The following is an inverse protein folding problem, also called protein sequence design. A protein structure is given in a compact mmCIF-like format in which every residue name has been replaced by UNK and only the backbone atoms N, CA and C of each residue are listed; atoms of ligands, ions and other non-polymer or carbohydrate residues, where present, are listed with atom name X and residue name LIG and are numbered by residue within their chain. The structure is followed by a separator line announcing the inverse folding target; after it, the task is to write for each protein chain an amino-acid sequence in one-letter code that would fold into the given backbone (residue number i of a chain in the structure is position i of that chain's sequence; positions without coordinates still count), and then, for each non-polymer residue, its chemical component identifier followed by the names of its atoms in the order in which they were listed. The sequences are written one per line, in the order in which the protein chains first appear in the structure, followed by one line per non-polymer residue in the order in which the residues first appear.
data_IF_077468606167
#
_entry.id   IF_077468606167
#
_cell.length_a   1.000
_cell.length_b   1.000
_cell.length_c   1.000
_cell.angle_alpha   90.00
_cell.angle_beta   90.00
_cell.angle_gamma   90.00
#
_symmetry.space_group_name_H-M   'P 1'
#
loop_
_entity.id
_entity.type
_entity.pdbx_description
1 polymer ?
#
# COMPACT_ATOMS: atom_id res chain seq x y z
N UNK A 1 -9.79 2.73 -9.44
CA UNK A 1 -8.61 1.62 -8.81
C UNK A 1 -8.71 0.41 -9.64
N UNK A 2 -7.56 0.36 -10.23
CA UNK A 2 -7.54 -1.19 -11.09
C UNK A 2 -7.39 -2.60 -10.19
N UNK A 3 -9.03 -3.14 -10.39
CA UNK A 3 -9.09 -4.27 -9.77
C UNK A 3 -7.88 -5.28 -10.34
N UNK A 4 -6.70 -5.55 -9.52
CA UNK A 4 -5.67 -6.48 -9.63
C UNK A 4 -6.47 -7.45 -8.98
N UNK A 5 -5.78 -8.19 -9.72
CA UNK A 5 -6.82 -10.17 -9.19
C UNK A 5 -6.00 -10.32 -7.75
N UNK A 6 -7.28 -10.43 -6.79
CA UNK A 6 -6.58 -10.57 -5.18
C UNK A 6 -5.74 -11.41 -5.53
N UNK A 7 -5.75 -12.53 -5.73
CA UNK A 7 -4.59 -13.81 -5.01
C UNK A 7 -3.35 -13.19 -5.38
N UNK A 8 -3.15 -12.49 -6.17
CA UNK A 8 -1.78 -12.39 -6.92
C UNK A 8 -1.37 -11.32 -5.37
N UNK A 9 -2.59 -10.34 -5.04
CA UNK A 9 -1.81 -8.76 -3.89
C UNK A 9 -1.66 -9.53 -2.98
N UNK A 10 -2.43 -11.30 -2.52
CA UNK A 10 -2.22 -12.02 -1.40
C UNK A 10 -0.61 -12.44 -1.75
N UNK A 11 -0.62 -13.27 -2.96
CA UNK A 11 0.96 -13.39 -3.04
C UNK A 11 2.37 -12.18 -2.72
N UNK A 12 1.98 -11.31 -3.37
CA UNK A 12 2.88 -10.53 -3.01
C UNK A 12 2.94 -9.85 -1.78
N UNK A 13 1.98 -9.51 -0.73
CA UNK A 13 1.83 -9.75 0.63
C UNK A 13 2.42 -10.43 1.57
N UNK A 14 1.99 -11.85 1.49
CA UNK A 14 2.86 -12.58 2.03
C UNK A 14 4.21 -12.82 1.54
N UNK A 15 4.90 -12.92 0.27
CA UNK A 15 6.12 -12.60 -0.01
C UNK A 15 6.93 -11.15 0.71
N UNK A 16 6.12 -10.13 0.90
CA UNK A 16 6.87 -9.14 1.36
C UNK A 16 6.60 -8.97 2.77
N UNK A 17 6.10 -9.99 3.80
CA UNK A 17 5.77 -10.15 4.78
C UNK A 17 6.80 -11.18 5.44
N UNK A 18 7.45 -12.19 4.51
CA UNK A 18 8.58 -13.29 4.71
C UNK A 18 9.80 -12.58 4.49
N UNK A 19 10.07 -11.60 3.80
CA UNK A 19 11.28 -10.87 3.88
C UNK A 19 11.08 -10.01 4.70
N UNK A 20 10.43 -9.52 5.14
CA UNK A 20 10.49 -8.72 6.55
C UNK A 20 10.56 -9.92 8.02
N UNK A 21 10.14 -10.85 7.58
CA UNK A 21 9.82 -11.85 8.59
C UNK A 21 9.12 -11.43 9.69
N UNK A 22 8.17 -10.65 9.41
CA UNK A 22 6.94 -10.19 10.64
C UNK A 22 5.97 -11.25 10.59
N UNK A 23 6.15 -12.15 11.12
CA UNK A 23 4.99 -13.23 12.01
C UNK A 23 4.36 -12.73 12.82
N UNK A 24 3.05 -13.95 12.59
CA UNK A 24 1.88 -13.27 13.61
C UNK A 24 2.53 -13.74 15.04
N UNK A 25 2.39 -13.30 15.82
CA UNK A 25 2.60 -13.76 17.28
C UNK A 25 1.28 -13.71 18.49
N UNK A 26 1.09 -15.10 18.73
CA UNK A 26 -0.53 -14.99 19.83
C UNK A 26 0.02 -14.52 20.71
N UNK A 27 -1.20 -13.65 21.37
CA UNK A 27 -1.00 -12.79 22.86
C UNK A 27 -2.57 -13.29 23.57
N UNK A 28 -2.36 -13.68 24.49
CA UNK A 28 -3.93 -12.98 25.76
C UNK A 28 -3.67 -12.37 26.89
N UNK A 29 -4.54 -12.07 27.01
CA UNK A 29 -4.76 -10.74 28.15
C UNK A 29 -5.95 -10.89 28.82
N UNK A 30 -5.69 -10.91 30.12
CA UNK A 30 -7.18 -10.64 30.94
C UNK A 30 -7.05 -9.68 31.95
N UNK A 31 -8.21 -9.30 32.19
CA UNK A 31 -8.70 -7.68 32.38
C UNK A 31 -9.70 -7.66 33.49
N UNK A 32 -9.93 -7.33 34.61
CA UNK A 32 -11.02 -7.32 35.52
C UNK A 32 -11.87 -6.05 34.97
N UNK A 33 -13.18 -6.34 34.67
CA UNK A 33 -14.01 -5.25 33.93
C UNK A 33 -14.25 -4.47 34.08
N UNK A 34 -13.79 -3.06 35.08
CA UNK A 34 -13.71 -1.80 35.72
C UNK A 34 -14.40 -1.02 35.02
N UNK A 35 -14.04 -0.83 33.49
CA UNK A 35 -14.36 0.32 32.91
C UNK A 35 -14.44 0.11 31.29
N UNK A 36 -14.62 0.76 30.45
CA UNK A 36 -15.05 0.62 28.91
C UNK A 36 -13.62 0.41 27.35
N UNK A 37 -12.52 0.92 28.32
CA UNK A 37 -11.56 0.95 27.40
C UNK A 37 -10.20 0.53 28.12
N UNK A 38 -9.65 -0.70 27.20
CA UNK A 38 -8.68 -1.64 27.62
C UNK A 38 -7.72 -1.38 26.68
N UNK A 39 -6.29 -1.56 27.50
CA UNK A 39 -5.29 -1.47 26.41
C UNK A 39 -4.37 -2.65 26.51
N UNK A 40 -4.73 -3.54 25.53
CA UNK A 40 -4.18 -5.13 25.32
C UNK A 40 -2.66 -5.11 25.22
N UNK A 41 -1.98 -3.85 25.71
CA UNK A 41 -0.76 -3.94 25.45
C UNK A 41 0.55 -4.63 24.33
N UNK A 42 -0.20 -4.53 23.36
CA UNK A 42 0.48 -4.98 22.07
C UNK A 42 -0.31 -4.15 20.62
N UNK A 43 0.38 -3.14 20.25
CA UNK A 43 -0.13 -3.04 18.45
C UNK A 43 0.19 -3.76 17.57
N UNK A 44 -0.95 -3.30 16.45
CA UNK A 44 -0.82 -3.76 15.39
C UNK A 44 -1.38 -5.21 15.45
N UNK A 45 -2.35 -5.01 15.97
CA UNK A 45 -3.44 -6.82 16.51
C UNK A 45 -4.04 -6.89 15.17
N UNK A 46 -4.22 -7.92 14.68
CA UNK A 46 -4.88 -8.71 13.36
C UNK A 46 -6.29 -8.78 14.07
N UNK A 47 -7.30 -7.86 13.13
CA UNK A 47 -8.62 -7.68 13.77
C UNK A 47 -9.57 -9.12 13.21
N UNK A 48 -9.26 -9.96 12.85
CA UNK A 48 -10.10 -10.74 12.14
C UNK A 48 -9.69 -12.08 13.14
N UNK A 49 -8.71 -12.11 13.54
CA UNK A 49 -7.73 -13.36 15.09
C UNK A 49 -8.51 -12.78 15.88
N UNK A 50 -9.11 -11.56 16.26
CA UNK A 50 -9.49 -11.44 17.49
C UNK A 50 -10.51 -11.93 18.40
N UNK A 51 -10.14 -12.77 19.76
CA UNK A 51 -11.46 -13.68 20.11
C UNK A 51 -11.61 -12.94 21.78
N UNK A 52 -12.97 -12.20 21.85
CA UNK A 52 -12.83 -11.52 23.00
C UNK A 52 -14.60 -12.58 23.93
N UNK A 53 -13.83 -12.65 24.84
CA UNK A 53 -14.96 -13.30 26.15
C UNK A 53 -14.78 -12.71 27.03
N UNK A 54 -16.37 -12.78 27.67
CA UNK A 54 -16.27 -12.18 29.10
C UNK A 54 -16.91 -12.97 29.84
N UNK A 55 -16.62 -13.27 31.19
CA UNK A 55 -16.60 -14.17 32.25
C UNK A 55 -17.09 -13.43 33.87
N UNK A 56 -18.53 -14.26 34.39
CA UNK A 56 -19.22 -13.56 35.36
C UNK A 56 -19.33 -14.85 36.48
N UNK A 57 -19.25 -16.10 35.66
CA UNK A 57 -18.86 -17.30 36.69
C UNK A 57 -18.90 -18.17 35.73
N UNK A 58 -17.68 -18.51 36.14
CA UNK A 58 -16.85 -19.74 35.04
C UNK A 58 -16.90 -20.44 34.00
N UNK A 59 -18.08 -20.04 33.18
CA UNK A 59 -18.21 -19.97 31.10
C UNK A 59 -17.92 -19.02 30.60
N UNK A 60 -17.03 -18.63 29.71
CA UNK A 60 -16.79 -17.34 29.21
C UNK A 60 -17.92 -17.39 27.97
N UNK A 61 -18.63 -15.98 28.13
CA UNK A 61 -19.32 -15.69 26.75
C UNK A 61 -18.81 -15.29 25.52
N UNK A 62 -18.98 -15.15 24.87
CA UNK A 62 -18.44 -14.47 23.47
C UNK A 62 -18.72 -13.56 23.05
N UNK A 63 -18.01 -12.25 22.71
CA UNK A 63 -18.47 -10.81 22.92
C UNK A 63 -18.67 -10.55 21.17
N UNK A 64 -20.23 -10.17 20.65
CA UNK A 64 -20.44 -10.31 19.70
C UNK A 64 -19.83 -9.04 18.92
N UNK A 65 -18.96 -8.89 17.36
CA UNK A 65 -18.55 -7.63 16.90
C UNK A 65 -19.44 -6.41 17.06
N UNK A 66 -20.27 -6.37 16.95
CA UNK A 66 -21.40 -5.07 17.07
C UNK A 66 -20.74 -4.63 18.71
N UNK A 67 -20.51 -5.34 19.96
CA UNK A 67 -20.41 -5.14 21.32
C UNK A 67 -19.15 -4.51 21.11
N UNK A 68 -18.27 -4.28 20.79
CA UNK A 68 -16.69 -3.89 20.71
C UNK A 68 -16.72 -2.98 19.51
N UNK A 69 -15.47 -1.81 20.04
CA UNK A 69 -14.44 -1.55 18.71
C UNK A 69 -13.24 -1.44 19.42
N UNK A 70 -12.27 -1.91 18.32
CA UNK A 70 -10.88 -2.53 18.38
C UNK A 70 -10.43 -1.30 17.33
N UNK A 71 -9.21 -0.53 18.41
CA UNK A 71 -7.99 0.11 17.67
C UNK A 71 -7.05 -0.70 17.24
N UNK A 72 -6.79 -1.18 16.03
CA UNK A 72 -6.28 -2.22 15.66
C UNK A 72 -4.45 -1.80 15.87
N UNK A 73 -4.23 -0.49 15.32
CA UNK A 73 -2.66 0.25 15.51
C UNK A 73 -2.33 0.50 16.84
N UNK A 74 -2.73 1.41 17.70
CA UNK A 74 -2.84 1.30 19.12
C UNK A 74 -2.83 0.31 19.92
N UNK A 75 -3.75 -0.88 19.66
CA UNK A 75 -3.95 -1.62 20.08
C UNK A 75 -5.01 -1.57 21.80
N UNK A 76 -6.17 -0.84 21.27
CA UNK A 76 -7.03 0.02 22.21
C UNK A 76 -8.30 -1.13 22.14
N UNK A 77 -8.92 -1.36 23.00
CA UNK A 77 -10.26 -2.33 22.59
C UNK A 77 -11.04 -1.49 23.63
N UNK A 78 -11.93 -0.98 22.87
CA UNK A 78 -13.07 -0.14 23.87
C UNK A 78 -14.64 -0.88 23.43
N UNK A 79 -15.56 -1.24 24.80
CA UNK A 79 -16.78 -1.73 25.27
C UNK A 79 -17.97 -0.83 24.38
N UNK A 80 -18.96 -0.91 23.88
CA UNK A 80 -20.20 -0.39 23.66
C UNK A 80 -20.80 -0.04 24.95
N UNK A 81 -20.81 -0.94 26.05
CA UNK A 81 -21.60 -0.95 27.13
C UNK A 81 -20.53 -1.02 28.12
N UNK A 82 -20.71 -0.66 29.50
CA UNK A 82 -19.61 -1.23 30.50
C UNK A 82 -20.05 -2.58 31.09
N UNK A 83 -18.91 -3.76 31.13
CA UNK A 83 -19.55 -4.42 31.80
C UNK A 83 -19.89 -4.68 33.29
N UNK A 84 -20.68 -5.73 33.31
CA UNK A 84 -21.55 -5.80 34.57
C UNK A 84 -20.47 -5.75 35.85
N UNK A 85 -20.67 -5.83 36.93
CA UNK A 85 -19.28 -5.62 38.51
C UNK A 85 -19.14 -7.19 38.50
N UNK A 86 -18.06 -7.02 39.08
CA UNK A 86 -17.23 -8.85 38.76
C UNK A 86 -17.32 -9.27 37.61
N UNK A 87 -17.40 -8.61 36.70
CA UNK A 87 -16.82 -9.72 35.35
C UNK A 87 -15.46 -9.70 34.91
N UNK A 88 -15.02 -10.12 34.56
CA UNK A 88 -13.54 -9.93 33.83
C UNK A 88 -13.35 -10.56 32.54
N UNK A 89 -13.24 -9.83 31.38
CA UNK A 89 -12.72 -10.02 29.93
C UNK A 89 -11.42 -10.46 29.66
N UNK A 90 -11.22 -11.87 29.39
CA UNK A 90 -10.69 -12.19 28.17
C UNK A 90 -10.37 -11.91 26.38
N UNK A 91 -9.20 -11.21 26.05
CA UNK A 91 -8.74 -10.74 24.76
C UNK A 91 -7.80 -12.22 24.14
N UNK A 92 -7.96 -12.70 23.43
CA UNK A 92 -6.79 -13.41 22.90
C UNK A 92 -6.73 -13.37 21.13
N UNK A 93 -5.74 -13.15 20.64
CA UNK A 93 -5.19 -13.06 19.47
C UNK A 93 -4.05 -13.08 18.66
N UNK A 94 -3.85 -12.72 17.46
CA UNK A 94 -2.50 -12.26 17.17
C UNK A 94 -2.06 -10.91 16.88
N UNK A 95 -1.06 -10.37 16.57
CA UNK A 95 -0.33 -9.36 16.54
C UNK A 95 0.60 -9.48 16.11
N UNK A 96 0.77 -8.36 15.02
CA UNK A 96 1.80 -8.06 14.23
C UNK A 96 3.25 -6.91 15.21
N UNK A 97 4.79 -7.54 14.88
CA UNK A 97 5.57 -6.07 15.47
C UNK A 97 5.80 -5.25 14.80
N UNK A 98 5.70 -5.22 13.35
CA UNK A 98 5.73 -3.85 12.18
C UNK A 98 4.60 -3.48 11.62
N UNK A 99 3.84 -4.21 11.27
CA UNK A 99 2.92 -3.70 9.81
C UNK A 99 1.67 -4.52 10.22
N UNK A 100 0.28 -3.77 10.27
CA UNK A 100 -0.85 -4.41 9.89
C UNK A 100 -1.29 -4.91 8.62
N UNK A 101 -1.57 -6.59 8.33
CA UNK A 101 -1.90 -6.77 7.29
C UNK A 101 -2.84 -5.86 6.36
N UNK A 102 -3.45 -4.71 6.49
CA UNK A 102 -4.37 -4.17 5.66
C UNK A 102 -3.06 -3.18 5.30
N UNK A 103 -1.99 -2.46 6.07
CA UNK A 103 -1.11 -1.51 5.65
C UNK A 103 -0.58 -2.18 4.86
N UNK A 104 0.15 -3.42 4.66
CA UNK A 104 0.90 -4.25 3.89
C UNK A 104 0.09 -4.46 2.52
N UNK A 105 -1.26 -4.60 2.76
CA UNK A 105 -1.96 -4.80 1.47
C UNK A 105 -1.67 -3.44 0.53
N UNK A 106 -2.78 -2.39 1.15
CA UNK A 106 -2.29 -1.16 0.68
C UNK A 106 -1.17 -0.97 -0.11
N UNK A 107 0.26 -0.91 0.65
CA UNK A 107 1.95 -1.04 -0.30
C UNK A 107 1.64 -1.83 -1.00
N UNK A 108 1.17 -2.96 -1.18
CA UNK A 108 1.02 -4.13 -2.28
C UNK A 108 0.55 -3.30 -3.61
N UNK A 109 -0.84 -3.06 -3.63
CA UNK A 109 -0.95 -2.48 -4.26
C UNK A 109 -0.46 -1.12 -5.03
N UNK A 110 -0.10 -0.09 -4.46
CA UNK A 110 0.32 0.51 -4.95
C UNK A 110 2.43 0.27 -5.58
N UNK A 111 2.65 -1.33 -4.84
CA UNK A 111 3.77 -1.58 -5.83
C UNK A 111 3.61 -1.88 -6.84
N UNK A 112 2.42 -2.49 -6.59
CA UNK A 112 1.96 -3.19 -8.55
C UNK A 112 1.60 -2.57 -9.38
N UNK A 113 0.82 -1.27 -8.75
CA UNK A 113 0.71 0.12 -9.57
C UNK A 113 2.22 0.26 -10.22
N UNK A 114 3.10 0.54 -9.72
CA UNK A 114 4.12 0.98 -10.03
C UNK A 114 4.83 0.13 -11.41
N UNK A 115 4.33 -1.39 -11.15
CA UNK A 115 5.08 -2.33 -11.63
C UNK A 115 4.32 -2.22 -13.19
N UNK A 116 2.89 -2.22 -13.10
CA UNK A 116 2.21 -2.77 -14.27
C UNK A 116 2.06 -1.62 -15.30
N UNK A 117 2.43 -0.55 -14.81
CA UNK A 117 1.89 0.92 -15.46
C UNK A 117 2.62 0.40 -17.11
N UNK A 118 3.91 0.27 -16.95
CA UNK A 118 4.51 0.16 -18.23
C UNK A 118 5.11 -1.47 -18.93
N UNK A 119 3.85 -2.17 -18.00
CA UNK A 119 4.32 -4.07 -18.59
C UNK A 119 3.30 -4.32 -19.52
N UNK A 120 3.41 -4.81 -20.56
CA UNK A 120 2.74 -5.30 -22.05
C UNK A 120 2.25 -6.44 -21.18
N UNK A 121 2.45 -7.20 -20.40
CA UNK A 121 2.28 -8.76 -19.87
C UNK A 121 1.21 -8.59 -18.73
N UNK A 122 -0.18 -9.45 -18.12
CA UNK A 122 -0.74 -9.52 -17.35
C UNK A 122 0.08 -9.62 -15.94
N UNK A 123 -0.37 -9.51 -15.40
CA UNK A 123 0.66 -9.84 -13.79
C UNK A 123 0.09 -11.46 -13.09
N UNK A 124 -0.70 -12.06 -14.15
CA UNK A 124 -0.90 -13.15 -13.48
C UNK A 124 -0.09 -14.24 -14.38
N UNK A 125 0.67 -13.41 -15.54
CA UNK A 125 1.34 -14.81 -16.46
C UNK A 125 2.94 -14.03 -16.34
N UNK A 126 3.16 -13.18 -15.49
CA UNK A 126 4.65 -12.73 -14.96
C UNK A 126 5.40 -14.31 -14.51
N UNK A 127 6.94 -14.10 -14.46
CA UNK A 127 7.23 -14.72 -13.39
C UNK A 127 7.63 -14.76 -12.45
N UNK A 128 8.00 -15.54 -11.37
CA UNK A 128 8.04 -15.51 -9.83
C UNK A 128 8.92 -14.64 -9.21
N UNK A 129 9.75 -14.61 -10.14
CA UNK A 129 11.25 -13.21 -9.93
C UNK A 129 10.66 -12.09 -10.03
N UNK A 130 9.74 -11.26 -11.00
CA UNK A 130 8.73 -10.53 -11.05
C UNK A 130 7.99 -10.30 -9.93
N UNK A 131 7.72 -10.71 -9.73
CA UNK A 131 6.47 -11.21 -8.39
C UNK A 131 7.22 -10.93 -7.19
N UNK A 132 8.37 -11.56 -6.80
CA UNK A 132 9.49 -11.42 -6.02
C UNK A 132 9.82 -9.87 -5.68
N UNK A 133 10.17 -9.43 -6.75
CA UNK A 133 10.66 -8.06 -7.07
C UNK A 133 9.52 -6.86 -6.43
N UNK A 134 8.92 -7.30 -6.97
CA UNK A 134 7.21 -6.40 -6.22
C UNK A 134 6.97 -6.53 -4.90
N UNK A 135 7.45 -7.83 -4.34
CA UNK A 135 6.95 -8.11 -3.19
C UNK A 135 8.36 -6.92 -2.56
N UNK A 136 9.20 -7.44 -2.86
CA UNK A 136 10.65 -5.98 -2.23
C UNK A 136 10.49 -4.46 -2.08
N UNK A 137 9.67 -3.97 -3.35
CA UNK A 137 9.24 -2.67 -3.71
C UNK A 137 7.87 -2.61 -2.67
N UNK A 138 7.20 -3.16 -2.41
CA UNK A 138 6.32 -4.01 -1.32
C UNK A 138 6.66 -3.61 -0.06
N UNK A 139 7.93 -4.03 0.36
CA UNK A 139 8.62 -3.71 2.00
C UNK A 139 9.36 -2.69 1.58
N UNK A 140 10.05 -1.82 0.75
CA UNK A 140 10.61 -0.57 0.97
C UNK A 140 9.35 0.58 1.33
N UNK A 141 8.18 0.11 0.36
CA UNK A 141 7.16 1.19 0.71
C UNK A 141 6.68 1.43 2.14
N UNK A 142 6.73 -0.02 2.46
CA UNK A 142 5.96 -0.34 4.28
C UNK A 142 7.20 0.43 5.17
N UNK A 143 8.46 0.34 4.98
CA UNK A 143 9.21 0.87 5.68
C UNK A 143 9.58 2.47 5.45
N UNK A 144 9.00 3.32 4.47
CA UNK A 144 8.76 4.20 4.47
C UNK A 144 8.05 5.25 5.00
N UNK A 145 6.81 4.28 5.01
CA UNK A 145 5.65 4.63 5.93
C UNK A 145 6.47 4.68 7.42
N UNK A 146 6.61 3.77 8.03
CA UNK A 146 7.00 3.08 9.10
C UNK A 146 8.50 4.49 9.70
N UNK A 147 9.33 4.36 8.94
CA UNK A 147 9.96 5.81 9.23
C UNK A 147 9.30 7.04 9.12
N UNK A 148 8.36 7.36 8.18
CA UNK A 148 7.55 8.76 8.57
C UNK A 148 6.74 8.57 10.37
N UNK A 149 6.32 7.42 10.63
CA UNK A 149 5.25 7.19 11.84
C UNK A 149 6.97 7.67 13.04
N UNK A 150 7.94 6.80 12.82
CA UNK A 150 8.70 6.96 13.95
C UNK A 150 9.59 8.34 13.94
N UNK A 151 9.50 9.14 12.70
CA UNK A 151 9.77 10.75 12.66
C UNK A 151 9.88 11.22 14.13
N UNK A 152 8.23 10.99 14.42
CA UNK A 152 7.74 12.00 15.02
C UNK A 152 8.47 11.29 16.84
N UNK A 153 8.75 10.26 16.81
CA UNK A 153 9.26 10.08 18.28
C UNK A 153 10.59 10.86 18.55
N UNK A 154 10.25 11.29 19.57
CA UNK A 154 11.52 12.17 20.44
C UNK A 154 11.77 11.47 21.42
N UNK A 155 13.06 11.96 21.83
CA UNK A 155 14.51 11.48 22.95
C UNK A 155 14.01 11.69 24.21
N UNK A 156 13.40 11.26 25.08
CA UNK A 156 13.36 11.46 26.28
C UNK A 156 14.54 12.06 27.08
N UNK A 157 14.75 13.12 28.12
CA UNK A 157 15.54 13.07 29.07
C UNK A 157 14.69 13.68 30.26
N UNK A 158 15.13 12.34 31.15
CA UNK A 158 14.31 12.97 32.79
C UNK A 158 15.38 13.52 33.32
N UNK A 159 15.18 14.24 34.29
CA UNK A 159 16.14 15.08 35.46
C UNK A 159 16.49 13.48 36.41
N UNK A 160 16.55 12.47 36.40
CA UNK A 160 17.32 11.35 36.70
C UNK A 160 17.92 10.77 35.99
N UNK A 161 18.25 11.59 34.94
CA UNK A 161 19.37 10.98 34.13
C UNK A 161 18.97 10.16 33.36
N UNK A 162 17.98 9.49 33.31
CA UNK A 162 17.28 8.27 32.37
C UNK A 162 17.12 8.71 31.16
N UNK A 163 18.27 8.78 30.46
CA UNK A 163 18.19 8.37 28.80
C UNK A 163 17.20 7.60 28.01
N UNK A 164 16.13 7.73 27.47
CA UNK A 164 15.20 6.70 27.01
C UNK A 164 15.14 7.64 24.90
N UNK A 165 16.11 6.07 24.17
CA UNK A 165 16.49 7.04 22.87
C UNK A 165 15.28 6.64 21.74
N UNK A 166 14.48 7.00 21.85
CA UNK A 166 13.08 6.84 20.86
C UNK A 166 13.67 7.06 19.19
N UNK A 167 15.07 8.26 18.84
CA UNK A 167 15.86 7.90 17.67
C UNK A 167 16.03 6.49 17.37
N UNK A 168 16.44 6.22 18.20
CA UNK A 168 16.61 4.70 18.06
C UNK A 168 16.23 3.50 17.26
N UNK A 169 15.20 3.81 16.99
CA UNK A 169 14.16 3.26 16.23
C UNK A 169 14.41 3.64 15.13
N UNK A 170 13.62 5.22 14.80
CA UNK A 170 14.13 5.36 13.27
C UNK A 170 15.68 5.32 12.51
N UNK A 171 16.50 5.27 13.20
CA UNK A 171 17.95 4.60 13.22
C UNK A 171 18.35 3.63 12.41
N UNK A 172 17.33 2.48 13.42
CA UNK A 172 17.53 1.05 13.13
C UNK A 172 16.40 0.33 11.59
N UNK A 173 14.91 1.43 11.61
CA UNK A 173 14.37 1.09 10.22
C UNK A 173 15.05 1.60 9.26
N UNK A 174 15.66 2.83 9.67
CA UNK A 174 16.65 3.37 8.23
C UNK A 174 17.54 2.34 7.69
N UNK A 175 18.62 2.18 8.56
CA UNK A 175 19.89 1.05 7.86
C UNK A 175 18.61 -0.14 6.92
N UNK A 176 17.57 -0.67 7.64
CA UNK A 176 17.00 -1.70 6.99
C UNK A 176 16.73 -1.42 5.58
N UNK A 177 16.00 -0.25 6.15
CA UNK A 177 15.68 0.12 4.19
C UNK A 177 16.26 0.60 3.57
N UNK A 178 17.36 0.85 3.67
CA UNK A 178 18.36 1.39 2.57
C UNK A 178 18.81 0.21 1.91
N UNK A 179 19.32 -1.01 2.94
CA UNK A 179 19.36 -2.74 2.30
C UNK A 179 18.61 -2.89 1.59
N UNK A 180 17.15 -2.46 1.69
CA UNK A 180 16.15 -3.30 1.00
C UNK A 180 16.02 -2.50 -0.19
N UNK A 181 15.67 -1.52 0.09
CA UNK A 181 16.41 -0.37 -1.50
C UNK A 181 17.32 -0.60 -2.45
N UNK A 182 18.50 -0.67 -2.10
CA UNK A 182 19.81 -1.38 -3.04
C UNK A 182 19.18 -2.34 -3.13
N UNK A 183 18.50 -3.66 -3.04
CA UNK A 183 18.52 -5.07 -3.31
C UNK A 183 17.13 -5.13 -4.08
N UNK A 184 16.18 -4.24 -4.17
CA UNK A 184 14.86 -3.84 -5.14
C UNK A 184 15.86 -3.56 -6.33
N UNK A 185 16.23 -2.31 -5.99
CA UNK A 185 16.95 -1.45 -7.21
C UNK A 185 18.30 -2.40 -8.09
N UNK A 186 18.74 -3.28 -7.52
CA UNK A 186 19.82 -3.89 -7.91
C UNK A 186 19.00 -5.18 -8.90
N UNK A 187 17.88 -5.39 -8.36
CA UNK A 187 16.77 -6.55 -9.26
C UNK A 187 16.00 -6.04 -9.96
N UNK A 188 15.35 -4.73 -9.88
CA UNK A 188 14.47 -4.04 -11.14
C UNK A 188 15.55 -3.62 -12.24
N UNK A 189 16.44 -3.07 -11.60
CA UNK A 189 17.40 -3.16 -12.92
C UNK A 189 18.16 -4.24 -13.71
N UNK A 190 17.98 -5.35 -12.79
CA UNK A 190 18.50 -6.76 -13.95
C UNK A 190 17.47 -7.32 -14.47
N UNK A 191 16.27 -6.75 -14.10
CA UNK A 191 15.06 -7.26 -15.14
C UNK A 191 14.47 -6.44 -15.90
N UNK A 192 15.03 -4.88 -15.40
CA UNK A 192 14.57 -4.06 -16.30
C UNK A 192 12.82 -3.95 -15.84
N UNK A 193 12.68 -3.75 -14.78
CA UNK A 193 11.14 -3.24 -14.55
C UNK A 193 10.86 -2.09 -13.63
N UNK A 194 9.66 -1.67 -13.24
CA UNK A 194 9.10 -0.64 -12.20
C UNK A 194 9.76 0.80 -12.69
N UNK A 195 9.54 1.96 -12.17
CA UNK A 195 10.00 3.05 -12.07
C UNK A 195 11.35 3.90 -12.59
N UNK A 196 12.34 2.26 -12.73
CA UNK A 196 13.69 3.13 -12.57
C UNK A 196 14.32 1.94 -13.87
N UNK A 197 13.01 1.33 -14.73
CA UNK A 197 13.52 0.98 -15.86
C UNK A 197 14.08 1.76 -16.75
N UNK A 198 15.69 1.42 -17.83
CA UNK A 198 15.96 1.61 -18.64
C UNK A 198 14.95 1.53 -19.88
N UNK A 199 14.59 2.20 -20.95
CA UNK A 199 14.36 2.35 -21.99
C UNK A 199 15.22 2.41 -23.03
N UNK A 200 15.90 2.06 -23.84
CA UNK A 200 16.56 1.95 -25.05
C UNK A 200 15.57 2.49 -26.11
N UNK A 201 15.27 4.04 -26.81
CA UNK A 201 14.36 4.34 -27.51
C UNK A 201 14.70 4.64 -29.10
N UNK A 202 14.75 3.60 -29.83
CA UNK A 202 15.05 3.71 -31.29
C UNK A 202 13.78 5.27 -31.99
N UNK A 203 14.79 6.32 -31.74
CA UNK A 203 13.80 7.44 -32.38
C UNK A 203 14.32 7.14 -34.30
N UNK A 204 12.32 7.02 -34.69
CA UNK A 204 12.61 6.96 -36.21
C UNK A 204 12.71 8.06 -36.51
N UNK A 205 13.50 8.81 -37.73
CA UNK A 205 13.20 9.74 -38.88
C UNK A 205 12.16 10.48 -38.90
N UNK A 206 11.40 11.56 -39.48
CA UNK A 206 10.82 12.15 -40.34
C UNK A 206 11.25 12.69 -41.68
N UNK A 207 10.50 12.08 -42.56
CA UNK A 207 11.27 13.26 -44.22
C UNK A 207 10.38 14.59 -43.98
N UNK A 208 11.21 15.40 -44.03
CA UNK A 208 10.70 16.64 -44.43
C UNK A 208 9.68 17.17 -45.70
N UNK A 209 9.99 16.37 -46.61
CA UNK A 209 9.11 16.59 -48.08
C UNK A 209 7.33 15.11 -48.21
N UNK A 210 8.02 14.47 -47.79
CA UNK A 210 6.90 13.77 -47.73
C UNK A 210 5.86 13.33 -45.96
N UNK A 211 6.63 14.08 -45.40
CA UNK A 211 5.98 13.99 -43.62
C UNK A 211 5.76 12.14 -43.74
N UNK A 212 6.29 11.22 -43.77
CA UNK A 212 6.63 9.74 -43.81
C UNK A 212 7.98 9.82 -43.06
N UNK A 213 8.08 8.67 -42.38
CA UNK A 213 8.62 8.39 -41.74
C UNK A 213 9.59 7.19 -42.32
N UNK A 214 10.90 7.57 -42.22
CA UNK A 214 12.34 6.91 -43.21
C UNK A 214 12.59 5.80 -42.67
N UNK A 215 11.95 4.92 -43.76
CA UNK A 215 12.32 3.02 -43.79
C UNK A 215 13.30 2.58 -42.81
N UNK A 216 13.19 2.01 -41.96
CA UNK A 216 14.75 0.91 -41.34
C UNK A 216 14.84 -0.24 -41.81
N UNK A 217 15.78 -0.59 -42.14
CA UNK A 217 15.91 -2.13 -43.08
C UNK A 217 16.94 -2.70 -41.84
N UNK A 218 16.74 -3.93 -41.91
CA UNK A 218 17.66 -4.68 -40.96
C UNK A 218 18.72 -4.95 -41.49
N UNK A 219 19.81 -4.73 -40.28
CA UNK A 219 21.17 -5.09 -40.71
C UNK A 219 21.51 -6.65 -41.23
N UNK A 220 22.27 -6.53 -42.21
CA UNK A 220 22.81 -7.26 -43.22
C UNK A 220 24.28 -8.17 -42.84
N UNK A 221 24.31 -8.76 -42.87
CA UNK A 221 26.15 -9.48 -42.60
C UNK A 221 26.62 -9.42 -43.93
N UNK A 222 28.06 -9.85 -44.01
CA UNK A 222 28.72 -9.98 -45.03
C UNK A 222 28.29 -10.97 -46.17
N UNK A 223 28.25 -11.34 -46.81
CA UNK A 223 27.40 -12.63 -47.69
C UNK A 223 25.85 -12.81 -47.50
N UNK A 224 24.98 -12.27 -46.45
CA UNK A 224 23.85 -12.32 -47.00
C UNK A 224 23.05 -11.97 -48.69
N UNK A 225 22.95 -12.11 -49.07
CA UNK A 225 22.61 -12.01 -50.53
C UNK A 225 20.58 -12.11 -50.55
N UNK A 226 19.91 -12.09 -49.40
CA UNK A 226 18.66 -12.08 -49.93
C UNK A 226 18.20 -10.65 -49.99
N UNK A 227 16.60 -10.72 -50.38
CA UNK A 227 16.02 -9.23 -50.34
C UNK A 227 16.47 -8.49 -49.20
N UNK A 228 16.10 -7.40 -49.89
CA UNK A 228 16.37 -6.68 -48.39
C UNK A 228 15.05 -6.34 -47.24
N UNK A 229 15.09 -6.81 -46.41
CA UNK A 229 13.94 -6.53 -45.28
C UNK A 229 13.96 -5.30 -44.70
N UNK A 230 12.43 -4.69 -44.71
CA UNK A 230 12.33 -3.51 -44.31
C UNK A 230 11.51 -3.82 -42.46
N UNK A 231 12.15 -3.24 -41.66
CA UNK A 231 11.28 -3.26 -39.92
C UNK A 231 10.47 -2.15 -40.00
N UNK A 232 9.81 -2.64 -39.28
CA UNK A 232 8.58 -1.55 -38.51
C UNK A 232 8.79 -1.57 -37.33
N UNK A 233 9.55 -1.03 -36.27
CA UNK A 233 9.34 -0.39 -34.70
C UNK A 233 8.49 -0.49 -34.04
N UNK A 234 7.42 -1.09 -33.29
CA UNK A 234 6.74 -0.80 -32.25
C UNK A 234 6.73 1.02 -32.32
N UNK A 235 5.85 1.62 -32.39
CA UNK A 235 5.76 2.70 -32.78
C UNK A 235 5.18 3.64 -30.96
N UNK A 236 5.35 3.90 -30.13
CA UNK A 236 5.27 4.91 -29.17
C UNK A 236 4.51 5.99 -30.17
N UNK A 237 2.40 5.90 -29.31
CA UNK A 237 1.75 7.16 -29.77
C UNK A 237 2.40 8.50 -29.60
N UNK A 238 3.60 8.69 -28.99
CA UNK A 238 3.99 10.29 -28.04
C UNK A 238 3.26 10.94 -27.67
N UNK A 239 1.92 10.77 -27.67
CA UNK A 239 1.00 11.42 -26.03
C UNK A 239 0.74 10.39 -25.17
N UNK A 240 1.60 11.03 -23.62
CA UNK A 240 1.16 10.52 -22.77
C UNK A 240 -0.62 10.94 -22.43
N UNK A 241 -1.10 10.08 -22.39
CA UNK A 241 -2.79 9.97 -22.15
C UNK A 241 -2.80 10.36 -20.60
N UNK A 242 -2.64 11.88 -20.16
CA UNK A 242 -3.06 12.12 -18.93
C UNK A 242 -4.09 11.98 -18.59
N UNK A 243 -4.39 10.79 -17.43
CA UNK A 243 -5.59 10.81 -17.17
C UNK A 243 -6.35 11.95 -16.73
N UNK A 244 -6.75 12.56 -17.58
CA UNK A 244 -7.99 13.77 -16.43
C UNK A 244 -8.63 12.79 -15.89
N UNK A 245 -8.15 13.02 -15.06
CA UNK A 245 -8.91 12.62 -13.50
C UNK A 245 -10.26 13.83 -13.35
N UNK A 246 -11.36 13.77 -14.41
CA UNK A 246 -12.24 15.01 -14.21
C UNK A 246 -12.52 15.64 -12.35
N UNK A 247 -12.39 16.77 -12.28
CA UNK A 247 -12.64 17.07 -11.16
C UNK A 247 -14.19 16.36 -10.32
N UNK A 248 -13.85 15.52 -9.61
CA UNK A 248 -15.38 15.65 -8.89
C UNK A 248 -15.65 16.71 -8.17
N UNK A 249 -16.24 17.81 -9.02
CA UNK A 249 -16.78 18.90 -8.58
C UNK A 249 -17.71 18.77 -7.52
N UNK A 250 -17.65 18.98 -6.01
CA UNK A 250 -18.31 18.39 -5.15
C UNK A 250 -20.14 19.22 -5.31
N UNK A 251 -20.39 18.52 -5.47
CA UNK A 251 -22.04 19.26 -5.94
C UNK A 251 -22.69 19.62 -4.49
N UNK A 252 -22.00 19.09 -3.59
CA UNK A 252 -22.25 20.29 -1.94
C UNK A 252 -22.00 22.06 -1.90
N UNK A 253 -21.10 22.38 -2.96
CA UNK A 253 -20.87 23.61 -2.72
C UNK A 253 -21.80 24.24 -3.83
N UNK A 254 -22.64 25.02 -3.61
CA UNK A 254 -23.53 26.03 -3.92
C UNK A 254 -22.61 26.88 -4.42
N UNK A 255 -22.35 26.78 -5.84
CA UNK A 255 -21.81 28.12 -6.84
C UNK A 255 -22.98 28.99 -7.45
N UNK A 256 -22.60 29.68 -6.73
CA UNK A 256 -23.77 31.06 -7.27
C UNK A 256 -24.34 31.33 -8.54
N UNK A 257 -24.99 30.80 -9.20
CA UNK A 257 -25.75 30.35 -10.50
C UNK A 257 -26.82 31.31 -10.59
N UNK A 258 -27.09 32.36 -11.43
CA UNK A 258 -27.98 33.23 -11.88
C UNK A 258 -29.29 33.03 -11.18
N UNK A 259 -30.16 33.61 -10.51
CA UNK A 259 -31.89 33.37 -10.16
C UNK A 259 -32.13 32.63 -11.58
N UNK A 260 -33.09 31.73 -10.99
CA UNK A 260 -34.34 31.71 -12.25
C UNK A 260 -34.72 32.76 -12.67
N UNK A 261 -34.80 32.97 -14.02
CA UNK A 261 -35.70 33.86 -14.53
C UNK A 261 -37.59 34.00 -14.12
N UNK A 262 -38.07 33.17 -13.49
CA UNK A 262 -39.20 33.01 -13.11
C UNK A 262 -40.35 33.70 -12.16
N UNK A 263 -39.21 34.40 -11.17
CA UNK A 263 -39.68 34.89 -10.14
C UNK A 263 -40.38 36.19 -10.29
N UNK A 264 -40.56 36.88 -11.19
CA UNK A 264 -40.68 38.02 -11.87
C UNK A 264 -42.27 38.25 -12.49
N UNK A 265 -43.26 37.08 -12.44
CA UNK A 265 -44.58 37.48 -12.60
C UNK A 265 -45.79 36.65 -12.00
N UNK A 266 -46.07 37.58 -10.96
CA UNK A 266 -47.99 37.86 -10.67
C UNK A 266 -47.62 39.28 -9.59
N UNK A 267 -48.15 40.29 -10.58
CA UNK A 267 -48.78 41.41 -9.36
C UNK A 267 -49.92 40.92 -8.79
N UNK A 268 -49.72 41.68 -7.11
CA UNK A 268 -50.86 42.13 -6.67
C UNK A 268 -51.02 43.30 -5.97
N UNK A 269 -51.65 44.40 -6.10
CA UNK A 269 -52.10 45.74 -5.68
C UNK A 269 -51.28 46.14 -4.29
#
# INVERSE_FOLDING_TARGET
MAHFNPVIVEEVTTIARNFLRDFPKFFQTSFEATTRTYELGHPNIDTDSVYIAIYTSSTPTELAASAFSLDARNGILRLTSTPAANSSLMVEGYHYEWILPADLEFYAHHAIEEHVYNLSTPLENMSAIVIDTIGMATVVNSLWALLSEYSRDIDVMTSESVHIPGSQRFRMVQSLLEYWQAQYEKQARALNIGVNRIEVMNLSRVSRITNRYVPIYRARELGDYGPIERVFPERDKGTIEVEDKGDDLREDVFVDTNPPSSLYNTGFF
#
